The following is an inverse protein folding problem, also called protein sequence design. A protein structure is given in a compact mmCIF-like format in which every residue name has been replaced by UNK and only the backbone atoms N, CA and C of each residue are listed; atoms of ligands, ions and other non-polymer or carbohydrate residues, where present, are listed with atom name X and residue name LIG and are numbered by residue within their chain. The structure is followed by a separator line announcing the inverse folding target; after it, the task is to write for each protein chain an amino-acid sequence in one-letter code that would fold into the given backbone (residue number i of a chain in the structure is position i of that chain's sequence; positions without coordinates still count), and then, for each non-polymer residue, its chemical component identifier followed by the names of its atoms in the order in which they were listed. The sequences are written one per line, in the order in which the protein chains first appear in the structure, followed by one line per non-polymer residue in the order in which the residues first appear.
data_IF_255764426736
#
_entry.id   IF_255764426736
#
_cell.length_a   1.000
_cell.length_b   1.000
_cell.length_c   1.000
_cell.angle_alpha   90.00
_cell.angle_beta   90.00
_cell.angle_gamma   90.00
#
_symmetry.space_group_name_H-M   'P 1'
#
loop_
_entity.id
_entity.type
_entity.pdbx_description
1 polymer ?
#
# COMPACT_ATOMS: atom_id res chain seq x y z
N UNK A 1 -19.65 -7.64 6.25
CA UNK A 1 -18.39 -6.41 6.28
C UNK A 1 -18.07 -5.57 6.93
N UNK A 2 -19.80 -4.85 7.34
CA UNK A 2 -19.64 -4.00 8.62
C UNK A 2 -19.30 -4.51 9.68
N UNK A 3 -19.22 -5.55 10.30
CA UNK A 3 -18.53 -6.01 10.83
C UNK A 3 -17.05 -5.59 11.73
N UNK A 4 -16.43 -5.51 10.38
CA UNK A 4 -15.02 -5.13 10.51
C UNK A 4 -14.45 -3.37 11.35
N UNK A 5 -15.32 -2.73 10.20
CA UNK A 5 -15.58 -1.56 10.61
C UNK A 5 -16.18 -1.00 12.11
N UNK A 6 -16.88 -1.91 12.75
CA UNK A 6 -17.50 -1.68 13.72
C UNK A 6 -16.60 -2.29 15.08
N UNK A 7 -15.63 -2.61 14.68
CA UNK A 7 -14.42 -3.22 15.79
C UNK A 7 -13.22 -2.54 15.21
N UNK A 8 -13.34 -1.13 14.65
CA UNK A 8 -12.39 0.12 14.68
C UNK A 8 -11.23 -0.29 13.57
N UNK A 9 -11.18 -1.30 12.88
CA UNK A 9 -10.71 -1.28 11.58
C UNK A 9 -10.83 -0.67 10.68
N UNK A 10 -9.61 0.18 10.24
CA UNK A 10 -9.32 1.39 9.14
C UNK A 10 -10.16 0.76 7.77
N UNK A 11 -10.88 1.43 7.50
CA UNK A 11 -11.05 1.87 6.21
C UNK A 11 -10.26 2.11 5.11
N UNK A 12 -9.71 1.41 4.30
CA UNK A 12 -8.70 1.52 3.19
C UNK A 12 -9.33 1.50 1.65
N UNK A 13 -10.79 0.96 1.76
CA UNK A 13 -11.56 0.45 0.27
C UNK A 13 -10.87 1.48 -1.05
N UNK A 14 -10.96 1.09 -2.07
CA UNK A 14 -10.69 1.76 -2.90
C UNK A 14 -11.06 3.53 -3.18
N UNK A 15 -12.51 3.03 -3.32
CA UNK A 15 -13.34 4.32 -3.45
C UNK A 15 -13.32 5.43 -2.15
N UNK A 16 -12.38 5.08 -0.89
CA UNK A 16 -12.21 6.16 -0.14
C UNK A 16 -10.81 6.67 -0.28
N UNK A 17 -9.84 6.05 -0.95
CA UNK A 17 -8.42 6.60 -1.18
C UNK A 17 -8.16 7.87 -1.54
N UNK A 18 -8.64 8.03 -1.96
CA UNK A 18 -8.43 9.53 -2.78
C UNK A 18 -8.75 10.84 -1.47
N UNK A 19 -10.40 10.73 -1.22
CA UNK A 19 -10.29 11.44 -0.52
C UNK A 19 -9.31 11.14 1.12
N UNK A 20 -8.85 10.63 1.89
CA UNK A 20 -8.25 10.26 2.26
C UNK A 20 -6.69 10.69 2.40
N UNK A 21 -5.89 10.38 1.38
CA UNK A 21 -5.16 11.03 0.68
C UNK A 21 -4.95 12.77 0.09
N UNK A 22 -5.91 13.30 0.37
CA UNK A 22 -6.42 14.27 0.77
C UNK A 22 -6.73 15.08 1.54
N UNK A 23 -6.82 14.39 2.93
CA UNK A 23 -7.31 14.80 3.83
C UNK A 23 -5.69 15.26 4.73
N UNK A 24 -4.70 13.69 4.21
CA UNK A 24 -3.65 13.40 4.55
C UNK A 24 -2.49 15.02 3.80
N UNK A 25 -2.74 15.19 2.52
CA UNK A 25 -2.11 16.18 1.94
C UNK A 25 -2.44 17.64 2.54
N UNK A 26 -3.62 17.54 3.21
CA UNK A 26 -3.65 19.11 3.96
C UNK A 26 -2.70 19.27 4.92
N UNK A 27 -2.29 18.01 5.97
CA UNK A 27 -1.18 17.80 7.28
C UNK A 27 -0.29 18.47 6.76
N UNK A 28 0.32 19.38 6.86
CA UNK A 28 1.49 20.00 6.53
C UNK A 28 2.70 19.74 7.55
N UNK A 29 2.47 19.49 8.91
CA UNK A 29 3.13 19.14 9.72
C UNK A 29 3.50 17.36 9.46
N UNK A 30 2.66 16.64 9.47
CA UNK A 30 2.59 14.87 9.51
C UNK A 30 3.56 15.04 7.64
N UNK A 31 3.10 16.09 7.04
CA UNK A 31 4.49 16.10 5.96
C UNK A 31 5.77 16.27 5.90
N UNK A 32 5.88 16.86 7.09
CA UNK A 32 7.33 17.46 7.40
C UNK A 32 7.63 18.67 5.94
N UNK A 33 6.54 19.49 5.78
CA UNK A 33 6.91 19.42 4.30
C UNK A 33 8.11 20.91 5.01
N UNK A 34 8.93 21.31 3.70
CA UNK A 34 10.12 21.79 3.38
C UNK A 34 11.06 21.81 4.26
N UNK A 35 11.15 20.96 5.38
CA UNK A 35 11.76 20.04 6.48
C UNK A 35 13.19 19.51 5.69
N UNK A 36 14.32 19.26 6.06
CA UNK A 36 15.28 18.96 5.00
C UNK A 36 14.86 17.24 4.93
N UNK A 37 15.64 16.85 3.85
CA UNK A 37 15.49 15.53 3.35
C UNK A 37 14.05 14.89 3.66
N UNK A 38 13.26 16.00 3.78
CA UNK A 38 11.66 15.78 3.16
C UNK A 38 10.74 16.29 1.96
N UNK A 39 9.36 16.14 1.98
CA UNK A 39 8.24 16.73 0.65
C UNK A 39 8.79 18.05 0.76
N UNK A 40 8.77 18.69 -0.58
CA UNK A 40 8.49 20.05 -0.61
C UNK A 40 7.39 20.49 -0.94
N UNK A 41 6.90 21.81 -0.76
CA UNK A 41 5.79 22.41 -1.01
C UNK A 41 5.52 21.83 -2.26
N UNK A 42 6.27 22.08 -3.38
CA UNK A 42 5.90 21.63 -5.06
C UNK A 42 5.45 20.42 -4.95
N UNK A 43 6.01 19.35 -4.09
CA UNK A 43 5.84 17.62 -4.03
C UNK A 43 4.15 17.62 -3.48
N UNK A 44 3.87 18.21 -2.36
CA UNK A 44 2.41 18.56 -2.17
C UNK A 44 1.63 18.71 -3.12
N UNK A 45 1.70 19.70 -3.99
CA UNK A 45 0.67 20.71 -5.23
C UNK A 45 0.90 19.21 -6.33
N UNK A 46 1.88 18.98 -6.53
CA UNK A 46 2.22 17.71 -7.68
C UNK A 46 1.34 16.26 -6.84
N UNK A 47 1.48 16.22 -6.14
CA UNK A 47 0.74 14.57 -4.95
C UNK A 47 -1.02 15.51 -4.97
N UNK A 48 -1.23 16.28 -5.22
CA UNK A 48 -2.84 16.57 -5.17
C UNK A 48 -3.03 17.11 -6.34
N UNK A 49 -2.46 17.23 -7.23
CA UNK A 49 -2.66 16.62 -8.67
C UNK A 49 -2.96 15.21 -9.22
N UNK A 50 -2.43 14.55 -8.67
CA UNK A 50 -2.89 13.10 -8.20
C UNK A 50 -3.86 12.47 -8.32
N UNK A 51 -4.41 13.69 -7.06
CA UNK A 51 -5.56 12.50 -6.15
C UNK A 51 -7.01 12.39 -7.55
N UNK A 52 -7.49 13.04 -8.70
CA UNK A 52 -8.10 12.51 -9.69
C UNK A 52 -7.78 11.29 -10.37
N UNK A 53 -6.32 10.96 -10.21
CA UNK A 53 -5.93 9.73 -10.92
C UNK A 53 -5.97 8.69 -10.17
N UNK A 54 -5.66 8.91 -8.77
CA UNK A 54 -5.93 8.24 -7.85
C UNK A 54 -7.17 7.55 -7.97
N UNK A 55 -8.60 8.49 -8.25
CA UNK A 55 -10.08 8.23 -8.07
C UNK A 55 -10.06 6.80 -8.94
N UNK A 56 -9.80 7.19 -10.40
CA UNK A 56 -9.82 6.76 -11.61
C UNK A 56 -9.02 5.71 -11.53
N UNK A 57 -7.86 5.19 -10.91
CA UNK A 57 -7.42 3.64 -10.60
C UNK A 57 -7.72 2.85 -9.92
N UNK A 58 -8.72 3.93 -8.27
CA UNK A 58 -9.16 2.75 -7.31
C UNK A 58 -10.70 2.44 -7.80
N UNK A 59 -11.29 3.39 -9.00
CA UNK A 59 -12.19 2.72 -9.78
C UNK A 59 -12.31 1.46 -11.01
N UNK A 60 -11.01 1.71 -11.41
CA UNK A 60 -10.56 0.65 -12.43
C UNK A 60 -10.29 -0.96 -11.51
N UNK A 61 -9.44 -0.63 -10.60
CA UNK A 61 -8.87 -1.78 -9.49
C UNK A 61 -10.52 -2.03 -8.72
N UNK A 62 -11.48 -1.54 -8.33
CA UNK A 62 -12.59 -2.10 -7.79
C UNK A 62 -13.25 -2.60 -9.18
N UNK A 63 -13.47 -1.98 -10.27
CA UNK A 63 -14.22 -3.03 -11.17
C UNK A 63 -13.58 -4.62 -11.58
N UNK A 64 -12.28 -4.93 -11.28
CA UNK A 64 -12.32 -6.55 -11.24
C UNK A 64 -13.17 -7.11 -10.28
N UNK A 65 -13.51 -6.69 -9.45
CA UNK A 65 -14.44 -7.80 -8.83
C UNK A 65 -13.92 -8.51 -7.75
N UNK A 66 -12.89 -8.17 -7.45
CA UNK A 66 -11.93 -8.46 -6.40
C UNK A 66 -12.89 -7.79 -4.65
N UNK A 67 -13.10 -9.02 -4.26
CA UNK A 67 -13.93 -8.90 -2.77
C UNK A 67 -12.81 -7.74 -1.55
N UNK A 68 -12.60 -7.14 -1.08
CA UNK A 68 -12.43 -6.69 -0.65
C UNK A 68 -12.55 -7.24 0.95
N UNK A 69 -11.22 -7.72 1.90
CA UNK A 69 -10.71 -8.13 2.61
C UNK A 69 -9.39 -7.41 3.83
N UNK A 70 -9.52 -8.04 4.66
CA UNK A 70 -8.91 -7.83 5.74
C UNK A 70 -7.27 -7.93 5.42
N UNK A 71 -6.35 -6.61 5.38
CA UNK A 71 -5.24 -6.54 4.74
C UNK A 71 -4.36 -6.10 5.58
N UNK A 72 -3.13 -6.95 5.38
CA UNK A 72 -2.73 -6.90 6.84
C UNK A 72 -1.07 -5.71 6.95
N UNK A 73 -1.57 -4.61 6.16
CA UNK A 73 -0.45 -3.54 5.61
C UNK A 73 0.74 -3.57 5.99
N UNK A 74 1.80 -4.20 6.98
CA UNK A 74 2.79 -5.01 7.07
C UNK A 74 2.85 -6.35 6.53
N UNK A 75 2.95 -7.10 5.76
CA UNK A 75 2.87 -8.10 5.54
C UNK A 75 4.52 -8.18 5.10
N UNK A 76 5.48 -9.09 5.70
CA UNK A 76 6.70 -9.24 5.56
C UNK A 76 6.54 -10.22 6.33
N UNK A 77 8.30 -11.13 5.42
CA UNK A 77 8.52 -12.42 6.45
C UNK A 77 8.84 -13.06 7.53
N UNK A 78 9.43 -11.46 8.11
CA UNK A 78 9.25 -11.48 9.60
C UNK A 78 8.31 -11.53 10.64
N UNK A 79 7.09 -11.51 9.91
CA UNK A 79 5.99 -11.52 10.65
C UNK A 79 5.28 -12.81 9.76
N UNK A 80 5.77 -13.86 9.08
CA UNK A 80 5.45 -15.15 8.97
C UNK A 80 5.81 -16.05 9.34
N UNK A 81 5.30 -17.12 10.59
CA UNK A 81 5.87 -18.22 11.31
C UNK A 81 5.55 -19.64 10.87
N UNK A 82 6.63 -20.40 9.96
CA UNK A 82 6.44 -21.88 9.39
C UNK A 82 7.02 -23.10 10.34
N UNK A 83 5.52 -23.13 10.77
CA UNK A 83 5.95 -24.88 11.27
C UNK A 83 5.16 -25.82 10.44
N UNK A 84 5.63 -27.35 10.36
CA UNK A 84 5.05 -28.63 10.06
C UNK A 84 4.79 -28.22 8.72
N UNK A 85 4.93 -27.49 7.96
CA UNK A 85 4.07 -26.93 6.37
C UNK A 85 2.91 -26.01 6.89
N UNK A 86 2.55 -25.54 7.58
CA UNK A 86 1.28 -24.63 8.05
C UNK A 86 2.50 -22.63 8.05
N UNK A 87 1.79 -21.98 7.59
CA UNK A 87 2.09 -20.44 8.29
C UNK A 87 1.00 -19.92 8.80
N UNK A 88 1.90 -18.91 9.56
CA UNK A 88 1.09 -18.34 10.25
C UNK A 88 1.12 -16.95 10.51
N UNK A 89 0.30 -15.76 10.44
CA UNK A 89 0.85 -14.37 10.11
C UNK A 89 0.61 -13.80 11.84
N UNK A 90 1.39 -13.00 11.94
CA UNK A 90 1.10 -12.23 13.12
C UNK A 90 1.76 -10.52 13.16
N UNK A 91 1.20 -10.04 13.81
CA UNK A 91 1.22 -8.50 14.11
C UNK A 91 0.31 -7.55 13.07
N UNK A 92 -0.85 -8.18 13.24
CA UNK A 92 -2.12 -7.54 12.06
C UNK A 92 -2.21 -5.93 13.53
N UNK A 93 -1.49 -5.53 13.82
CA UNK A 93 -1.69 -3.68 14.71
C UNK A 93 -2.08 -2.81 13.26
N UNK A 94 -1.30 -2.99 12.25
CA UNK A 94 -1.95 -1.89 11.26
C UNK A 94 -2.75 -2.33 9.83
N UNK A 95 -3.58 -3.70 10.64
CA UNK A 95 -4.42 -3.94 9.56
C UNK A 95 -5.53 -3.10 9.10
N UNK A 96 -6.37 -3.22 7.92
CA UNK A 96 -7.26 -2.42 7.19
C UNK A 96 -7.93 -3.11 6.11
N UNK A 97 -8.89 -2.94 6.00
CA UNK A 97 -10.28 -3.16 5.28
C UNK A 97 -9.53 -2.91 3.83
N UNK A 98 -9.06 -3.21 2.86
CA UNK A 98 -8.83 -2.69 1.33
C UNK A 98 -9.21 -4.36 0.08
N UNK A 99 -8.20 -3.86 -1.10
CA UNK A 99 -7.98 -4.48 -2.10
C UNK A 99 -7.15 -6.12 -1.57
N UNK A 100 -6.98 -7.09 -1.42
CA UNK A 100 -6.31 -8.05 -1.35
C UNK A 100 -4.58 -7.79 -1.67
N UNK A 101 -4.87 -7.52 -3.16
CA UNK A 101 -3.89 -7.09 -3.60
C UNK A 101 -3.01 -5.95 -2.86
N UNK A 102 -3.53 -5.44 -2.52
CA UNK A 102 -2.22 -4.21 -1.70
C UNK A 102 -1.31 -4.86 -0.71
N UNK A 103 -1.19 -5.84 -0.21
CA UNK A 103 -0.31 -6.48 0.43
C UNK A 103 0.93 -6.90 -0.21
N UNK A 104 1.01 -6.55 -1.98
CA UNK A 104 2.04 -6.82 -2.69
C UNK A 104 2.68 -5.97 -2.46
N UNK A 105 2.57 -4.44 -2.03
CA UNK A 105 3.46 -3.44 -1.68
C UNK A 105 4.63 -3.87 -1.14
N UNK A 106 4.24 -3.85 0.75
CA UNK A 106 5.22 -4.31 1.32
C UNK A 106 6.02 -5.35 1.27
N UNK A 107 5.29 -6.54 0.81
CA UNK A 107 5.60 -7.74 0.37
C UNK A 107 6.57 -8.18 -0.42
N UNK A 108 6.31 -7.19 -2.07
CA UNK A 108 7.61 -7.69 -2.33
C UNK A 108 8.45 -6.36 -2.13
N UNK A 109 8.63 -5.43 -2.09
CA UNK A 109 9.65 -4.18 -1.30
C UNK A 109 10.48 -5.01 -0.11
N UNK A 110 10.24 -5.77 1.03
CA UNK A 110 10.82 -6.14 1.51
C UNK A 110 11.48 -7.78 1.29
N UNK A 111 11.33 -8.35 0.51
CA UNK A 111 11.43 -9.86 -0.07
C UNK A 111 12.98 -8.71 -1.57
N UNK A 112 12.47 -7.83 -1.96
CA UNK A 112 13.45 -7.24 -3.15
C UNK A 112 14.39 -6.88 -2.39
N UNK A 113 14.65 -6.12 -1.23
CA UNK A 113 15.32 -5.61 -0.11
C UNK A 113 16.49 -6.55 0.30
N UNK A 114 15.45 -7.55 1.03
CA UNK A 114 16.50 -8.62 1.71
C UNK A 114 17.10 -9.49 0.80
N UNK A 115 16.68 -10.21 -0.73
CA UNK A 115 17.57 -10.45 -1.21
C UNK A 115 18.02 -10.09 -2.59
N UNK A 116 18.30 -8.90 -2.43
CA UNK A 116 19.09 -7.96 -2.89
C UNK A 116 18.51 -7.96 -4.40
N UNK A 117 17.42 -7.81 -4.76
CA UNK A 117 16.49 -8.50 -5.96
C UNK A 117 16.89 -7.02 -7.20
N UNK A 118 16.59 -7.33 -8.09
CA UNK A 118 16.59 -6.20 -9.06
C UNK A 118 14.89 -5.92 -9.49
N UNK A 119 14.79 -4.69 -10.05
CA UNK A 119 13.36 -4.53 -10.82
C UNK A 119 13.26 -5.45 -11.67
N UNK A 120 11.96 -5.96 -12.04
CA UNK A 120 11.55 -6.84 -12.65
C UNK A 120 12.51 -8.51 -12.69
N UNK A 121 12.96 -8.84 -11.48
CA UNK A 121 13.14 -10.13 -10.65
C UNK A 121 12.31 -10.93 -11.12
N UNK A 122 12.16 -12.06 -11.93
CA UNK A 122 11.82 -13.37 -12.56
C UNK A 122 11.30 -13.62 -11.12
N UNK A 123 11.90 -14.19 -9.94
CA UNK A 123 11.33 -14.13 -8.74
C UNK A 123 10.26 -13.60 -8.16
N UNK A 124 10.43 -12.18 -8.30
CA UNK A 124 9.05 -11.63 -8.12
C UNK A 124 7.71 -11.66 -9.21
N UNK A 125 8.15 -11.76 -10.31
CA UNK A 125 6.81 -12.08 -11.30
C UNK A 125 6.46 -13.53 -10.87
N UNK A 126 7.05 -14.41 -10.49
CA UNK A 126 6.45 -15.76 -10.07
C UNK A 126 5.66 -15.63 -8.82
N UNK A 127 6.22 -14.70 -7.97
CA UNK A 127 5.92 -15.01 -6.31
C UNK A 127 4.54 -14.12 -7.10
N UNK A 128 3.79 -12.71 -7.65
CA UNK A 128 2.83 -12.35 -7.78
C UNK A 128 1.82 -13.09 -8.59
N UNK A 129 2.42 -14.23 -9.54
CA UNK A 129 1.55 -15.29 -10.03
C UNK A 129 0.97 -16.32 -9.23
N UNK A 130 1.90 -16.75 -8.11
CA UNK A 130 1.17 -17.61 -7.40
C UNK A 130 0.14 -17.22 -6.47
N UNK A 131 0.70 -15.62 -6.02
CA UNK A 131 -0.15 -14.84 -5.62
C UNK A 131 -1.74 -14.53 -6.27
N UNK A 132 -1.48 -14.27 -7.03
CA UNK A 132 -2.78 -14.28 -8.35
C UNK A 132 -4.00 -15.32 -8.50
N UNK A 133 -2.95 -16.61 -8.47
CA UNK A 133 -3.19 -18.02 -8.71
C UNK A 133 -4.80 -18.46 -8.09
N UNK A 134 -5.20 -18.01 -6.95
CA UNK A 134 -6.59 -18.15 -6.43
C UNK A 134 -7.53 -17.33 -6.66
N UNK A 135 -7.08 -16.33 -7.28
CA UNK A 135 -8.08 -15.31 -8.01
C UNK A 135 -8.47 -15.50 -8.99
N UNK A 136 -7.38 -15.98 -9.99
CA UNK A 136 -7.53 -16.59 -11.17
C UNK A 136 -8.85 -17.40 -11.51
N UNK A 137 -8.80 -18.56 -10.38
CA UNK A 137 -9.38 -19.59 -10.28
C UNK A 137 -11.13 -19.13 -10.32
N UNK A 138 -11.15 -18.06 -9.22
CA UNK A 138 -12.45 -17.70 -9.12
C UNK A 138 -13.03 -16.50 -9.94
N UNK A 139 -12.88 -15.88 -10.70
CA UNK A 139 -12.27 -14.54 -11.79
C UNK A 139 -12.61 -14.22 -12.89
N UNK A 140 -12.28 -15.39 -13.37
CA UNK A 140 -11.99 -16.18 -14.36
C UNK A 140 -11.37 -15.07 -15.96
N UNK A 141 -10.27 -15.29 -16.20
CA UNK A 141 -10.48 -14.17 -17.97
C UNK A 141 -9.71 -12.90 -17.49
N UNK A 142 -10.16 -12.35 -16.09
CA UNK A 142 -9.55 -10.91 -16.19
C UNK A 142 -8.32 -10.85 -15.87
N UNK A 143 -7.50 -9.92 -16.46
CA UNK A 143 -6.36 -9.26 -16.18
C UNK A 143 -5.96 -9.03 -15.00
N UNK A 144 -5.78 -9.79 -14.17
CA UNK A 144 -4.94 -9.90 -12.61
C UNK A 144 -3.95 -9.19 -12.47
N UNK A 145 -3.21 -8.92 -13.82
CA UNK A 145 -1.61 -8.39 -13.70
C UNK A 145 -2.00 -6.94 -13.60
N UNK A 146 -2.87 -6.35 -14.05
CA UNK A 146 -3.23 -5.21 -14.14
C UNK A 146 -3.89 -4.56 -12.86
N UNK A 147 -4.96 -5.22 -11.70
CA UNK A 147 -5.46 -5.09 -11.24
C UNK A 147 -4.08 -5.43 -9.74
N UNK A 148 -2.90 -5.85 -9.75
CA UNK A 148 -1.77 -6.11 -9.15
C UNK A 148 -1.15 -4.72 -8.99
N UNK A 149 -0.96 -4.57 -10.42
CA UNK A 149 -0.29 -2.94 -10.74
C UNK A 149 -1.28 -1.64 -10.23
N UNK A 150 -2.26 -1.65 -10.16
CA UNK A 150 -2.92 -0.68 -9.73
C UNK A 150 -2.43 -0.65 -7.83
N UNK A 151 -2.97 -2.22 -7.37
CA UNK A 151 -3.26 -2.29 -6.05
C UNK A 151 -1.86 -1.91 -5.17
N UNK A 152 -0.42 -2.21 -6.26
CA UNK A 152 0.98 -1.86 -5.76
C UNK A 152 0.50 0.01 -5.96
N UNK A 153 0.48 0.39 -6.81
CA UNK A 153 0.47 1.81 -6.63
C UNK A 153 -0.38 2.47 -5.25
N UNK A 154 -1.79 2.35 -5.80
CA UNK A 154 -2.58 2.56 -4.56
C UNK A 154 -1.97 2.42 -3.09
N UNK A 155 -1.54 1.03 -2.96
CA UNK A 155 -1.27 0.59 -1.69
C UNK A 155 0.09 1.31 -0.78
N UNK A 156 1.00 2.16 -2.00
CA UNK A 156 1.83 2.90 -1.11
C UNK A 156 1.44 3.84 -0.56
N UNK A 157 -0.17 4.94 -1.13
CA UNK A 157 -0.99 5.78 -0.45
C UNK A 157 -1.78 5.35 0.82
N UNK A 158 -1.85 3.94 0.59
CA UNK A 158 -2.85 3.23 1.80
C UNK A 158 -1.56 2.92 2.91
N UNK A 159 -0.12 2.54 2.81
CA UNK A 159 0.56 2.51 3.43
C UNK A 159 0.81 4.16 4.15
N UNK A 160 0.59 5.34 3.47
CA UNK A 160 1.29 6.49 4.43
C UNK A 160 -0.20 6.73 5.12
N UNK A 161 -1.19 6.39 4.80
CA UNK A 161 -2.16 6.80 5.44
C UNK A 161 -2.19 5.96 7.03
N UNK A 162 -1.69 4.71 6.94
CA UNK A 162 -1.51 3.52 7.87
C UNK A 162 -0.06 4.47 8.97
N UNK A 163 0.32 4.96 8.50
CA UNK A 163 1.72 5.41 8.99
C UNK A 163 1.27 6.73 10.15
N UNK A 164 0.20 7.78 9.16
CA UNK A 164 -0.39 8.97 9.45
C UNK A 164 -1.06 8.63 10.82
N UNK A 165 -1.74 7.81 10.75
CA UNK A 165 -3.02 7.31 11.89
C UNK A 165 -2.14 6.65 12.72
N UNK A 166 -0.87 5.57 12.61
CA UNK A 166 -0.36 5.01 13.64
C UNK A 166 0.37 5.77 14.64
N UNK A 167 1.06 6.89 14.15
CA UNK A 167 2.25 7.71 14.61
C UNK A 167 0.67 8.38 15.94
N UNK A 168 -0.20 8.61 15.69
CA UNK A 168 -1.08 9.94 15.89
C UNK A 168 -1.10 9.28 17.65
N UNK A 169 -1.15 7.24 18.49
CA UNK A 169 -1.68 7.04 19.45
C UNK A 169 0.37 6.55 20.03
N UNK A 170 1.15 6.94 19.25
CA UNK A 170 2.47 6.98 19.98
C UNK A 170 3.16 8.09 21.10
N UNK A 171 3.64 7.53 21.71
CA UNK A 171 4.28 8.67 22.25
C UNK A 171 4.95 9.54 21.81
N UNK A 172 5.27 10.95 22.42
CA UNK A 172 6.23 12.19 20.58
C UNK A 172 7.65 11.60 20.99
N UNK A 173 8.36 11.26 21.46
CA UNK A 173 9.60 10.23 21.52
C UNK A 173 9.52 9.10 20.41
N UNK A 174 8.68 8.44 20.04
CA UNK A 174 8.51 7.34 19.34
C UNK A 174 8.36 7.89 17.75
N UNK A 175 7.32 8.75 18.34
CA UNK A 175 6.37 9.85 17.18
C UNK A 175 7.97 10.38 16.54
N UNK A 176 8.40 11.20 16.93
CA UNK A 176 9.68 11.74 16.38
C UNK A 176 10.33 10.99 15.87
N UNK A 177 10.64 9.65 16.20
CA UNK A 177 12.06 9.13 16.05
C UNK A 177 11.62 8.32 14.43
N UNK A 178 9.94 8.59 13.91
CA UNK A 178 9.47 7.58 12.90
C UNK A 178 8.18 8.57 12.37
N UNK A 179 9.19 10.30 12.52
CA UNK A 179 7.76 11.32 11.69
C UNK A 179 7.99 10.90 10.12
N UNK A 180 9.15 11.06 9.72
CA UNK A 180 10.03 10.65 8.76
C UNK A 180 9.14 9.56 7.41
N UNK A 181 8.25 8.83 8.11
CA UNK A 181 7.96 7.53 7.47
C UNK A 181 6.35 8.02 6.90
N UNK A 182 5.39 8.76 7.19
CA UNK A 182 4.84 9.77 6.40
C UNK A 182 5.02 10.05 5.34
N UNK A 183 5.93 11.14 5.18
CA UNK A 183 6.74 12.11 3.93
C UNK A 183 7.34 10.98 2.68
N UNK A 184 8.09 9.87 4.02
CA UNK A 184 8.82 8.88 2.84
C UNK A 184 7.78 7.94 1.94
N UNK A 185 6.63 7.63 2.34
CA UNK A 185 5.41 6.76 1.94
C UNK A 185 4.86 7.60 1.20
N UNK A 186 4.88 8.96 1.05
CA UNK A 186 3.75 9.76 -0.17
C UNK A 186 4.92 10.04 -0.78
N UNK A 187 5.96 9.97 -1.07
CA UNK A 187 6.86 10.70 -1.99
C UNK A 187 7.47 9.37 -2.72
N UNK A 188 7.30 7.76 -1.85
CA UNK A 188 7.38 6.59 -2.76
C UNK A 188 5.65 6.52 -4.06
N UNK A 189 5.01 6.58 -2.94
CA UNK A 189 3.53 7.29 -3.69
C UNK A 189 3.77 8.13 -4.56
N UNK A 190 3.99 9.01 -4.84
CA UNK A 190 4.12 10.23 -6.15
C UNK A 190 4.85 9.56 -6.80
N UNK A 191 6.06 9.27 -6.63
CA UNK A 191 7.07 8.29 -7.93
C UNK A 191 6.11 7.58 -8.40
N UNK A 192 5.44 6.81 -7.80
CA UNK A 192 5.19 5.78 -8.37
C UNK A 192 3.59 5.73 -8.76
N UNK A 193 3.12 7.09 -8.85
CA UNK A 193 1.81 7.57 -9.51
C UNK A 193 2.10 7.51 -11.51
N UNK A 194 3.52 7.83 -11.77
CA UNK A 194 3.59 8.08 -13.52
C UNK A 194 3.32 6.05 -14.10
N UNK A 195 2.52 6.19 -14.37
CA UNK A 195 2.39 4.94 -14.98
C UNK A 195 3.17 4.23 -16.02
N UNK A 196 4.27 5.12 -16.93
CA UNK A 196 4.66 5.32 -18.06
C UNK A 196 6.34 4.18 -17.46
N UNK A 197 6.53 4.39 -15.71
CA UNK A 197 7.26 3.78 -14.98
C UNK A 197 6.61 2.36 -14.12
N UNK A 198 7.58 1.45 -14.80
CA UNK A 198 7.22 0.21 -14.15
C UNK A 198 7.24 0.38 -12.32
N UNK A 199 6.04 0.00 -11.76
CA UNK A 199 5.79 -0.57 -10.40
C UNK A 199 6.81 -1.45 -10.48
N UNK A 200 7.35 -1.74 -9.38
CA UNK A 200 8.45 -2.60 -8.88
C UNK A 200 7.83 -4.04 -9.99
N UNK A 201 8.14 -4.91 -10.36
CA UNK A 201 8.19 -6.36 -9.90
C UNK A 201 7.39 -6.75 -11.32
N UNK A 202 6.32 -5.93 -11.32
CA UNK A 202 5.58 -6.36 -13.01
C UNK A 202 5.60 -5.90 -14.25
N UNK A 203 7.00 -6.53 -14.90
CA UNK A 203 7.73 -6.46 -16.24
C UNK A 203 7.20 -7.55 -16.74
#
# INVERSE_FOLDING_TARGET
MDTMESLGVPDRRPATLAARLEALLADRAALMVDEPDSLTSADVERARAQLGRVAAMAAELDGFGLPHSLHHDDFHDGNVFVRSGAARLADWAESAVTSPLCTLTVGLRGLQYRLNLRDGDPRLTRLVDAYLEPFRVRLGGRDLRRAAQLAQRLGRGVRALTWADALRDLTPEVRAAEADAVPGWVGLWLDGMDESRPVGNLT
#
